data_IF_579171970272
#
_entry.id   IF_579171970272
#
_cell.length_a   1.000
_cell.length_b   1.000
_cell.length_c   1.000
_cell.angle_alpha   90.00
_cell.angle_beta   90.00
_cell.angle_gamma   90.00
#
_symmetry.space_group_name_H-M   'P 1'
#
loop_
_entity.id
_entity.type
_entity.pdbx_description
1 polymer ?
#
# COMPACT_ATOMS: atom_id res chain seq x y z
N UNK A 1 19.07 7.62 36.48
CA UNK A 1 18.60 6.63 35.64
C UNK A 1 18.56 7.43 34.43
N UNK A 2 19.43 5.94 33.64
CA UNK A 2 20.21 6.13 32.09
C UNK A 2 18.32 5.97 31.21
N UNK A 3 18.25 7.10 30.72
CA UNK A 3 16.96 7.23 29.79
C UNK A 3 17.09 6.71 28.64
N UNK A 4 17.65 5.79 27.86
CA UNK A 4 18.28 5.11 26.90
C UNK A 4 17.34 5.94 25.87
N UNK A 5 17.68 7.55 24.88
CA UNK A 5 17.28 7.82 23.92
C UNK A 5 17.38 6.96 23.27
N UNK A 6 16.08 6.16 22.54
CA UNK A 6 15.81 5.34 21.30
C UNK A 6 15.59 6.04 20.42
N UNK A 7 16.25 6.52 19.28
CA UNK A 7 16.52 6.50 18.30
C UNK A 7 15.60 6.38 17.47
N UNK A 8 14.57 6.61 16.72
CA UNK A 8 13.63 6.19 15.86
C UNK A 8 14.80 5.18 14.36
N UNK A 9 15.10 4.17 14.92
CA UNK A 9 15.96 3.58 13.64
C UNK A 9 14.93 3.51 12.32
N UNK A 10 15.40 4.19 11.50
CA UNK A 10 14.89 4.56 9.80
C UNK A 10 15.38 2.92 9.63
N UNK A 11 14.35 1.74 9.75
CA UNK A 11 14.05 0.98 8.97
C UNK A 11 14.04 0.75 7.93
N UNK A 12 14.47 0.83 6.88
CA UNK A 12 14.02 0.35 5.67
C UNK A 12 13.54 -1.13 5.31
N UNK A 13 12.10 -1.61 5.38
CA UNK A 13 11.95 -2.44 5.14
C UNK A 13 12.85 -3.37 4.34
N UNK A 14 13.09 -2.56 3.01
CA UNK A 14 14.04 -3.37 2.52
C UNK A 14 15.50 -4.01 3.23
N UNK A 15 15.72 -3.44 4.30
CA UNK A 15 17.21 -4.17 4.66
C UNK A 15 16.65 -5.43 5.56
N UNK A 16 15.54 -5.95 5.92
CA UNK A 16 14.93 -6.88 6.74
C UNK A 16 14.38 -8.02 5.80
N UNK A 17 14.14 -7.45 4.63
CA UNK A 17 13.79 -8.27 3.17
C UNK A 17 15.06 -8.50 2.26
N UNK A 18 15.95 -9.20 2.60
CA UNK A 18 16.75 -9.80 1.73
C UNK A 18 16.42 -9.47 0.35
N UNK A 19 17.28 -9.19 -0.20
CA UNK A 19 17.29 -9.19 -1.86
C UNK A 19 15.86 -10.10 -2.61
N UNK A 20 15.24 -9.31 -2.97
CA UNK A 20 14.34 -10.64 -3.69
C UNK A 20 14.76 -11.63 -4.65
N UNK A 21 15.08 -12.82 -4.21
CA UNK A 21 15.31 -14.20 -5.16
C UNK A 21 14.31 -14.18 -6.03
N UNK A 22 14.60 -13.94 -7.22
CA UNK A 22 13.81 -13.71 -8.48
C UNK A 22 13.35 -14.97 -9.00
N UNK A 23 13.26 -15.73 -7.99
CA UNK A 23 13.09 -16.95 -7.57
C UNK A 23 11.52 -17.12 -7.39
N UNK A 24 10.50 -17.63 -7.62
CA UNK A 24 9.32 -17.06 -7.16
C UNK A 24 8.60 -18.08 -6.18
N UNK A 25 9.78 -18.76 -5.44
CA UNK A 25 9.28 -19.61 -4.09
C UNK A 25 8.51 -18.38 -3.10
N UNK A 26 7.01 -18.42 -3.13
CA UNK A 26 6.17 -17.32 -2.62
C UNK A 26 6.67 -17.43 -1.00
N UNK A 27 7.08 -15.60 -0.70
CA UNK A 27 7.58 -15.36 0.29
C UNK A 27 5.86 -15.38 1.60
N UNK A 28 6.51 -15.48 2.64
CA UNK A 28 5.55 -15.97 3.74
C UNK A 28 4.78 -14.57 3.93
N UNK A 29 3.59 -14.49 3.31
CA UNK A 29 2.46 -13.40 3.20
C UNK A 29 2.67 -12.88 4.63
N UNK A 30 2.69 -11.29 5.18
CA UNK A 30 2.44 -11.07 6.38
C UNK A 30 1.33 -10.72 6.81
N UNK A 31 1.23 -10.62 7.83
CA UNK A 31 -0.14 -10.20 9.08
C UNK A 31 -0.32 -8.61 8.91
N UNK A 32 -0.89 -8.19 8.99
CA UNK A 32 -0.85 -7.35 9.85
C UNK A 32 -0.40 -7.11 11.52
N UNK A 33 -0.72 -7.67 12.53
CA UNK A 33 0.50 -7.90 13.95
C UNK A 33 1.42 -7.58 13.50
N UNK A 34 1.69 -8.21 12.44
CA UNK A 34 3.55 -8.34 12.27
C UNK A 34 4.24 -7.26 11.76
N UNK A 35 3.42 -6.26 10.70
CA UNK A 35 3.27 -4.75 10.46
C UNK A 35 3.39 -3.94 11.34
N UNK A 36 2.58 -3.99 12.14
CA UNK A 36 1.86 -2.68 13.15
C UNK A 36 3.12 -2.99 14.35
N UNK A 37 3.83 -4.29 14.69
CA UNK A 37 4.78 -3.98 15.65
C UNK A 37 6.29 -3.99 14.90
N UNK A 38 5.89 -4.52 13.50
CA UNK A 38 7.35 -3.37 13.14
C UNK A 38 7.66 -2.37 12.89
N UNK A 39 6.84 -1.00 12.65
CA UNK A 39 6.38 -0.10 12.57
C UNK A 39 6.54 1.20 13.86
N UNK A 40 5.96 0.56 15.00
CA UNK A 40 5.61 0.94 16.04
C UNK A 40 7.24 0.24 17.23
N UNK A 41 8.29 -0.26 16.28
CA UNK A 41 9.42 -0.74 17.23
C UNK A 41 8.90 -1.86 18.24
N UNK A 42 7.89 -2.42 18.53
CA UNK A 42 7.29 -3.14 19.32
C UNK A 42 8.16 -4.76 18.96
N UNK A 43 8.71 -5.35 20.40
CA UNK A 43 8.88 -6.67 20.86
C UNK A 43 8.12 -7.96 20.28
N UNK A 44 8.38 -8.73 20.37
CA UNK A 44 7.52 -10.01 20.21
C UNK A 44 6.43 -10.12 21.05
N UNK A 45 6.62 -10.14 22.35
CA UNK A 45 5.86 -10.19 23.79
C UNK A 45 4.77 -9.36 23.48
N UNK A 46 4.55 -8.20 22.90
CA UNK A 46 3.85 -6.96 22.52
C UNK A 46 2.82 -7.84 21.60
N UNK A 47 3.26 -8.23 20.95
CA UNK A 47 2.46 -9.00 19.60
C UNK A 47 1.22 -10.13 19.59
N UNK A 48 1.09 -10.57 21.11
CA UNK A 48 -0.54 -10.81 21.50
C UNK A 48 -1.63 -9.89 21.36
N UNK A 49 -1.07 -8.87 21.57
CA UNK A 49 -1.92 -8.00 21.90
C UNK A 49 -2.62 -7.51 20.59
N UNK A 50 -2.04 -7.56 19.88
CA UNK A 50 -2.35 -7.13 18.40
C UNK A 50 -2.66 -8.23 17.65
N UNK A 51 -2.82 -9.40 17.96
CA UNK A 51 -3.77 -10.73 17.26
C UNK A 51 -4.92 -10.69 17.10
N UNK A 52 -5.93 -9.51 17.60
CA UNK A 52 -7.19 -9.13 17.58
C UNK A 52 -7.00 -8.32 15.69
N UNK A 53 -6.01 -7.91 15.15
CA UNK A 53 -5.78 -7.66 14.09
C UNK A 53 -6.12 -8.37 13.18
N UNK A 54 -5.63 -9.86 13.35
CA UNK A 54 -5.84 -10.66 12.36
C UNK A 54 -7.09 -11.06 12.28
N UNK A 55 -8.20 -10.62 12.84
CA UNK A 55 -9.51 -11.02 12.33
C UNK A 55 -10.04 -9.77 11.25
N UNK A 56 -10.63 -10.47 10.27
CA UNK A 56 -11.43 -9.83 9.04
C UNK A 56 -12.30 -9.18 9.20
N UNK A 57 -12.39 -9.03 10.75
CA UNK A 57 -13.65 -8.05 10.96
C UNK A 57 -13.41 -6.73 10.82
N UNK A 58 -12.07 -6.40 11.01
CA UNK A 58 -11.13 -5.10 10.89
C UNK A 58 -10.35 -4.16 9.80
N UNK A 59 -10.46 -5.26 8.64
CA UNK A 59 -9.99 -5.15 7.47
C UNK A 59 -10.50 -6.43 6.39
N UNK A 60 -10.49 -5.79 5.39
CA UNK A 60 -10.71 -6.43 4.27
C UNK A 60 -9.49 -7.16 3.50
N UNK A 61 -9.13 -7.85 2.97
CA UNK A 61 -8.29 -8.30 2.47
C UNK A 61 -8.33 -8.67 0.88
N UNK A 62 -7.50 -8.28 -0.14
CA UNK A 62 -7.83 -7.84 -1.48
C UNK A 62 -7.02 -8.53 -2.23
N UNK A 63 -6.73 -8.70 -3.14
CA UNK A 63 -5.85 -9.07 -3.93
C UNK A 63 -5.97 -9.03 -5.27
N UNK A 64 -4.62 -8.62 -6.26
CA UNK A 64 -5.14 -7.83 -7.29
C UNK A 64 -4.30 -8.53 -8.39
N UNK A 65 -3.83 -8.50 -9.41
CA UNK A 65 -3.47 -9.09 -10.54
C UNK A 65 -2.36 -7.96 -10.79
N UNK A 66 -1.05 -8.13 -11.45
CA UNK A 66 -0.16 -7.57 -11.81
C UNK A 66 -0.93 -6.46 -12.72
N UNK A 67 -0.75 -4.76 -13.27
CA UNK A 67 -1.22 -3.54 -13.40
C UNK A 67 -2.87 -3.73 -12.92
N UNK A 68 -3.62 -4.05 -12.08
CA UNK A 68 -4.57 -3.55 -11.88
C UNK A 68 -4.93 -2.42 -11.01
N UNK A 69 -6.12 -1.92 -10.81
CA UNK A 69 -5.85 -0.47 -10.64
C UNK A 69 -6.61 -0.16 -9.49
N UNK A 70 -5.64 0.04 -8.29
CA UNK A 70 -6.22 -0.11 -6.95
C UNK A 70 -7.14 0.84 -6.23
N UNK A 71 -6.56 2.29 -6.61
CA UNK A 71 -7.38 3.35 -7.13
C UNK A 71 -7.13 4.30 -7.55
N UNK A 72 -7.66 5.68 -8.13
CA UNK A 72 -7.62 6.44 -9.14
C UNK A 72 -7.42 7.50 -8.23
N UNK A 73 -6.85 8.77 -8.76
CA UNK A 73 -6.47 9.99 -8.71
C UNK A 73 -7.72 10.71 -8.43
N UNK A 74 -8.23 12.00 -7.55
CA UNK A 74 -9.34 12.46 -7.59
C UNK A 74 -10.76 11.82 -7.53
N UNK A 75 -10.39 10.47 -7.19
CA UNK A 75 -11.58 9.65 -6.62
C UNK A 75 -11.72 9.50 -4.95
N UNK A 76 -12.72 9.48 -4.56
CA UNK A 76 -13.23 9.43 -2.85
C UNK A 76 -11.92 8.71 -2.27
N UNK A 77 -11.70 8.93 -1.43
CA UNK A 77 -10.86 8.28 0.05
C UNK A 77 -11.67 7.42 0.96
N UNK A 78 -12.37 6.44 0.41
CA UNK A 78 -12.99 5.89 1.51
C UNK A 78 -12.45 4.97 2.20
N UNK A 79 -11.25 4.37 2.52
CA UNK A 79 -10.42 3.37 2.58
C UNK A 79 -8.55 3.72 2.87
N UNK A 80 -8.08 3.25 3.53
CA UNK A 80 -6.70 3.56 2.97
C UNK A 80 -6.39 1.79 3.17
N UNK A 81 -4.63 1.65 2.37
CA UNK A 81 -4.16 0.03 2.19
C UNK A 81 -2.70 -0.46 2.99
N UNK A 82 -2.68 -1.65 3.02
CA UNK A 82 -0.96 -1.75 3.52
C UNK A 82 -0.95 -2.60 2.76
N UNK A 83 0.33 -2.96 2.54
CA UNK A 83 0.54 -4.08 1.53
C UNK A 83 1.35 -5.21 2.55
N UNK A 84 0.58 -6.68 2.32
CA UNK A 84 0.74 -7.73 3.13
C UNK A 84 1.94 -8.64 2.41
N UNK A 85 1.43 -8.48 0.73
CA UNK A 85 2.48 -9.52 -0.14
C UNK A 85 2.16 -8.62 -1.53
N UNK A 86 3.43 -8.81 -2.15
CA UNK A 86 3.41 -8.12 -3.30
C UNK A 86 4.51 -6.47 -3.43
N UNK A 87 3.96 -5.79 -4.22
CA UNK A 87 3.93 -4.24 -4.18
C UNK A 87 2.98 -3.80 -5.08
N UNK A 88 2.85 -2.46 -4.98
CA UNK A 88 2.07 -1.22 -5.30
C UNK A 88 3.15 -0.16 -5.88
N UNK A 89 2.75 0.59 -6.82
CA UNK A 89 3.18 1.53 -7.54
C UNK A 89 2.36 2.46 -7.65
N UNK A 90 3.41 3.97 -6.94
CA UNK A 90 2.62 5.03 -6.97
C UNK A 90 2.28 5.91 -8.91
N UNK A 91 1.25 6.30 -9.19
CA UNK A 91 1.47 6.71 -10.82
C UNK A 91 0.97 8.20 -10.79
N UNK A 92 1.64 8.87 -11.27
CA UNK A 92 0.99 10.21 -11.93
C UNK A 92 0.11 10.05 -12.81
N UNK A 93 -1.24 10.59 -12.65
CA UNK A 93 -2.19 10.13 -13.53
C UNK A 93 -2.27 10.93 -14.38
N UNK A 94 -1.50 11.50 -15.37
CA UNK A 94 -1.26 12.46 -16.59
C UNK A 94 -1.26 11.58 -17.81
N UNK A 95 -0.85 10.34 -17.59
CA UNK A 95 -0.89 8.58 -18.25
C UNK A 95 -2.47 7.84 -18.15
N UNK A 96 -2.67 7.52 -16.68
CA UNK A 96 -3.78 6.33 -17.03
C UNK A 96 -4.91 6.36 -17.94
N UNK A 97 -4.47 6.84 -19.28
CA UNK A 97 -5.64 6.83 -20.29
C UNK A 97 -6.28 5.63 -19.85
N UNK A 98 -7.53 5.64 -20.28
CA UNK A 98 -8.54 4.69 -19.89
C UNK A 98 -8.07 3.71 -21.31
N UNK A 99 -7.71 2.52 -21.18
CA UNK A 99 -7.56 1.38 -22.01
C UNK A 99 -9.09 0.88 -22.55
N UNK A 100 -9.70 2.06 -23.44
CA UNK A 100 -10.59 1.80 -23.76
C UNK A 100 -10.14 0.99 -25.26
N UNK A 101 -10.04 0.07 -25.89
CA UNK A 101 -9.57 -0.74 -27.21
C UNK A 101 -9.83 0.56 -28.21
N UNK A 102 -8.74 1.28 -28.12
CA UNK A 102 -9.12 2.34 -29.52
C UNK A 102 -8.69 1.44 -30.78
N UNK A 103 -10.33 0.78 -31.18
CA UNK A 103 -9.92 0.14 -32.58
C UNK A 103 -10.01 0.95 -33.40
N UNK A 104 -8.86 1.35 -33.78
CA UNK A 104 -8.57 2.34 -34.94
C UNK A 104 -8.96 1.30 -36.46
N UNK A 105 -10.45 1.45 -36.49
CA UNK A 105 -10.90 1.10 -37.81
C UNK A 105 -10.07 2.39 -38.86
N UNK A 106 -9.50 1.66 -39.37
CA UNK A 106 -8.39 2.31 -40.67
C UNK A 106 -9.31 1.45 -41.54
N UNK A 107 -9.96 1.75 -42.59
CA UNK A 107 -10.71 1.21 -44.14
C UNK A 107 -9.71 0.04 -44.85
N UNK A 108 -8.50 0.34 -44.31
CA UNK A 108 -7.60 -1.04 -45.01
C UNK A 108 -7.56 -2.61 -44.92
N UNK A 109 -8.42 -2.99 -43.79
CA UNK A 109 -8.44 -4.19 -43.16
C UNK A 109 -7.94 -4.13 -41.46
N UNK A 110 -8.86 -5.34 -40.98
CA UNK A 110 -8.52 -5.24 -39.66
C UNK A 110 -6.90 -5.76 -39.09
N UNK A 111 -5.76 -5.37 -38.56
CA UNK A 111 -4.58 -5.62 -38.44
C UNK A 111 -5.04 -5.87 -36.61
N UNK A 112 -4.69 -7.31 -36.37
CA UNK A 112 -4.51 -7.68 -34.83
C UNK A 112 -3.30 -7.17 -34.79
N UNK A 113 -2.31 -6.22 -33.97
CA UNK A 113 -1.01 -6.14 -33.97
C UNK A 113 -1.07 -6.74 -32.76
N UNK A 114 -0.29 -8.17 -31.93
CA UNK A 114 -0.04 -8.61 -30.76
C UNK A 114 0.53 -7.29 -30.51
N UNK A 115 0.34 -6.82 -29.08
CA UNK A 115 1.43 -5.93 -28.51
C UNK A 115 2.28 -7.20 -27.68
N UNK A 116 3.67 -6.80 -28.13
CA UNK A 116 4.48 -7.49 -27.03
C UNK A 116 4.57 -7.32 -25.48
N UNK A 117 4.61 -8.09 -24.51
CA UNK A 117 4.68 -7.35 -23.27
C UNK A 117 5.37 -5.95 -22.20
N UNK A 118 5.96 -5.82 -22.91
CA UNK A 118 7.61 -5.13 -22.67
C UNK A 118 6.65 -3.13 -23.32
N UNK A 119 5.40 -3.20 -24.11
CA UNK A 119 4.57 -1.73 -23.91
C UNK A 119 3.37 -1.75 -22.87
N UNK A 120 3.12 -3.19 -22.05
CA UNK A 120 2.29 -2.56 -20.84
C UNK A 120 2.98 -1.65 -20.23
N UNK A 121 4.38 -1.31 -20.02
CA UNK A 121 4.88 -0.61 -18.90
C UNK A 121 4.78 0.57 -19.05
N UNK A 122 4.90 0.88 -20.40
CA UNK A 122 5.09 2.22 -21.51
C UNK A 122 3.20 3.25 -21.04
N UNK A 123 2.35 2.45 -20.65
CA UNK A 123 1.17 2.54 -20.59
C UNK A 123 0.75 2.93 -19.09
N UNK A 124 1.68 2.30 -18.09
CA UNK A 124 1.36 3.02 -16.95
C UNK A 124 2.58 4.22 -16.84
N UNK A 125 1.81 5.46 -16.47
CA UNK A 125 2.20 6.71 -16.79
C UNK A 125 3.38 6.79 -15.24
N UNK A 126 4.06 8.06 -15.20
CA UNK A 126 5.27 8.12 -14.34
C UNK A 126 5.06 7.60 -13.16
N UNK A 127 5.44 6.81 -13.01
CA UNK A 127 6.10 5.69 -11.66
C UNK A 127 6.69 7.03 -10.66
N UNK A 128 6.24 7.49 -9.50
CA UNK A 128 6.61 7.65 -8.36
C UNK A 128 7.10 7.18 -7.24
N UNK A 129 7.07 6.33 -7.02
CA UNK A 129 7.16 5.20 -6.26
C UNK A 129 6.90 3.44 -6.03
N UNK A 130 7.68 3.06 -6.01
CA UNK A 130 7.05 1.59 -5.61
C UNK A 130 7.12 1.53 -4.04
N UNK A 131 5.84 0.82 -3.42
CA UNK A 131 6.00 0.07 -2.34
C UNK A 131 6.26 -1.28 -2.07
N UNK A 132 6.78 -1.41 -1.22
CA UNK A 132 6.62 -2.83 -0.88
C UNK A 132 5.79 -3.66 0.68
N UNK A 133 5.57 -4.70 0.68
CA UNK A 133 5.30 -5.22 2.09
C UNK A 133 5.38 -4.45 2.90
N UNK A 134 4.36 -4.16 3.89
CA UNK A 134 4.80 -3.51 5.19
C UNK A 134 4.37 -1.99 5.24
N UNK A 135 4.23 -1.51 3.67
CA UNK A 135 3.95 -0.30 3.33
C UNK A 135 2.35 0.19 3.80
N UNK A 136 2.02 1.81 4.72
CA UNK A 136 0.84 1.80 4.66
C UNK A 136 0.21 3.13 3.65
N UNK A 137 -0.51 3.18 2.41
CA UNK A 137 -0.56 4.43 1.26
C UNK A 137 -2.08 4.87 1.63
N UNK A 138 -2.91 5.90 0.72
CA UNK A 138 -3.61 6.54 0.18
C UNK A 138 -4.12 7.21 2.71
N UNK A 139 -3.73 6.85 3.56
CA UNK A 139 -4.18 7.30 4.76
C UNK A 139 -4.23 8.63 4.44
N UNK A 140 -3.70 9.77 4.50
CA UNK A 140 -3.32 10.50 4.37
C UNK A 140 -4.68 11.35 4.07
N UNK A 141 -5.03 10.68 2.89
CA UNK A 141 -6.60 11.67 1.96
C UNK A 141 -7.97 11.07 2.63
N UNK A 142 -7.45 9.40 3.23
CA UNK A 142 -8.87 8.82 4.43
C UNK A 142 -9.06 10.09 4.97
N UNK A 143 -7.86 10.34 6.18
CA UNK A 143 -7.83 10.68 7.51
C UNK A 143 -8.44 12.25 7.35
N UNK A 144 -7.92 12.85 6.08
CA UNK A 144 -8.10 14.31 5.61
C UNK A 144 -9.71 14.55 5.02
N UNK A 145 -10.49 13.54 4.67
CA UNK A 145 -11.49 12.91 4.09
C UNK A 145 -11.58 13.86 2.80
N UNK A 146 -10.24 13.52 1.98
CA UNK A 146 -10.16 14.71 0.47
C UNK A 146 -10.48 13.75 -0.60
N UNK A 147 -10.20 13.94 -1.32
CA UNK A 147 -10.06 13.29 -2.90
C UNK A 147 -8.60 12.97 -2.71
N UNK A 148 -8.45 11.63 -3.57
CA UNK A 148 -7.10 11.15 -3.91
C UNK A 148 -5.83 12.33 -4.67
N UNK A 149 -4.91 12.23 -3.98
CA UNK A 149 -3.70 12.63 -4.70
C UNK A 149 -3.05 11.99 -5.92
N UNK A 150 -3.29 10.99 -5.45
CA UNK A 150 -2.34 9.68 -6.58
C UNK A 150 -3.00 8.79 -7.09
N UNK A 151 -2.74 8.55 -8.05
CA UNK A 151 -3.19 6.99 -8.67
C UNK A 151 -2.50 5.47 -7.77
N UNK A 152 -2.88 4.66 -7.71
CA UNK A 152 -1.90 3.21 -7.29
C UNK A 152 -2.29 1.87 -8.23
N UNK A 153 -1.50 1.58 -8.41
CA UNK A 153 -1.85 0.04 -9.70
C UNK A 153 -0.73 -1.13 -8.71
N UNK A 154 -1.35 -2.53 -8.27
CA UNK A 154 -0.30 -3.51 -8.26
C UNK A 154 0.78 -3.66 -9.25
N UNK A 155 1.99 -3.54 -9.10
CA UNK A 155 3.15 -3.96 -9.70
C UNK A 155 3.36 -5.58 -9.71
N UNK A 156 2.95 -6.29 -8.92
CA UNK A 156 2.99 -7.55 -9.05
C UNK A 156 1.82 -8.37 -9.09
N UNK A 157 1.61 -10.01 -9.60
CA UNK A 157 1.06 -10.60 -9.17
C UNK A 157 0.24 -11.32 -7.81
N UNK A 158 -0.54 -11.41 -7.99
CA UNK A 158 -0.92 -11.70 -6.61
C UNK A 158 -0.97 -10.43 -5.34
N UNK A 159 -0.92 -9.62 -5.83
CA UNK A 159 -0.24 -8.13 -4.55
C UNK A 159 -1.50 -8.10 -3.86
N UNK A 160 -1.52 -8.74 -2.43
CA UNK A 160 -2.25 -8.49 -1.40
C UNK A 160 -2.19 -7.58 -0.33
N UNK A 161 -3.54 -6.67 -0.29
CA UNK A 161 -3.89 -5.26 0.47
C UNK A 161 -4.40 -5.74 1.54
N UNK A 162 -4.04 -5.26 3.00
CA UNK A 162 -5.46 -4.89 4.05
C UNK A 162 -6.13 -3.70 3.66
N UNK A 163 -7.56 -3.42 3.27
CA UNK A 163 -8.10 -2.31 2.76
C UNK A 163 -8.81 -2.06 4.47
N UNK A 164 -8.68 -0.73 5.00
CA UNK A 164 -9.31 -0.58 6.18
C UNK A 164 -10.04 0.86 5.52
N UNK A 165 -11.45 0.89 5.62
CA UNK A 165 -12.61 1.60 5.70
C UNK A 165 -13.19 2.54 6.62
N UNK A 166 -13.63 4.00 7.06
CA UNK A 166 -14.14 3.93 8.32
C UNK A 166 -14.95 3.20 8.49
N UNK A 167 -15.91 2.38 8.54
CA UNK A 167 -16.87 1.24 9.24
C UNK A 167 -15.96 0.70 9.99
N UNK A 168 -15.14 -0.13 9.29
CA UNK A 168 -13.67 -0.97 9.96
C UNK A 168 -13.14 -0.35 11.07
N UNK A 169 -12.79 1.33 10.88
CA UNK A 169 -12.14 1.96 11.77
C UNK A 169 -13.19 2.12 13.18
N UNK A 170 -14.19 2.63 12.68
CA UNK A 170 -15.27 3.07 13.64
C UNK A 170 -15.59 1.47 15.03
N UNK A 171 -15.86 0.22 13.53
CA UNK A 171 -15.76 -0.38 14.41
C UNK A 171 -14.17 -1.10 15.58
N UNK A 172 -13.59 -1.23 14.97
CA UNK A 172 -12.50 -1.19 15.63
C UNK A 172 -12.62 -0.39 17.41
N UNK A 173 -12.74 1.22 17.03
CA UNK A 173 -13.12 1.53 18.08
C UNK A 173 -13.62 1.15 19.11
N UNK A 174 -15.05 1.15 18.95
CA UNK A 174 -16.08 0.47 19.71
C UNK A 174 -15.57 -1.06 20.54
N UNK A 175 -15.12 -2.17 19.53
CA UNK A 175 -14.84 -3.17 20.02
C UNK A 175 -13.69 -3.33 20.98
N UNK A 176 -12.46 -2.90 20.44
CA UNK A 176 -11.42 -2.57 21.62
C UNK A 176 -10.66 -1.23 21.06
N UNK A 177 -11.20 -0.33 21.67
CA UNK A 177 -10.44 0.92 22.34
C UNK A 177 -9.09 1.02 22.31
N UNK A 178 -8.22 0.11 23.10
CA UNK A 178 -6.43 0.30 22.67
C UNK A 178 -6.20 -0.26 21.02
N UNK A 179 -6.87 -1.36 20.74
CA UNK A 179 -6.03 -1.38 19.77
C UNK A 179 -6.36 -0.21 18.47
N UNK A 180 -7.01 0.42 18.76
CA UNK A 180 -7.80 1.22 17.79
C UNK A 180 -6.56 2.78 18.37
N UNK A 181 -6.34 2.61 19.82
CA UNK A 181 -4.79 3.73 19.78
C UNK A 181 -3.92 3.28 19.18
N UNK A 182 -3.28 2.44 19.03
CA UNK A 182 -2.60 1.39 18.41
C UNK A 182 -2.18 2.11 17.39
N UNK A 183 -3.46 1.58 16.34
CA UNK A 183 -3.95 2.13 15.11
C UNK A 183 -3.45 3.48 14.44
N UNK A 184 -4.07 4.38 15.24
CA UNK A 184 -3.97 5.60 15.05
C UNK A 184 -2.46 6.29 15.39
N UNK A 185 -1.64 5.84 16.27
CA UNK A 185 -0.34 5.88 16.89
C UNK A 185 0.14 5.53 15.55
N UNK A 186 -0.12 4.24 14.81
CA UNK A 186 0.68 3.99 13.27
C UNK A 186 0.58 4.69 12.14
N UNK A 187 -0.42 5.55 12.31
CA UNK A 187 -1.00 5.94 10.89
C UNK A 187 -0.41 7.80 11.14
N UNK A 188 -0.03 8.17 12.66
CA UNK A 188 0.69 9.10 13.08
C UNK A 188 2.27 9.16 12.73
N UNK A 189 2.63 8.12 13.35
CA UNK A 189 4.01 7.88 12.75
C UNK A 189 4.46 8.12 11.51
N UNK A 190 2.96 6.72 10.61
CA UNK A 190 3.48 7.28 9.31
C UNK A 190 2.84 8.55 8.20
N UNK A 191 2.59 9.12 9.25
CA UNK A 191 2.27 10.91 8.26
C UNK A 191 3.27 11.51 8.96
N UNK A 192 4.03 11.54 10.12
CA UNK A 192 5.29 11.83 10.37
C UNK A 192 6.42 11.39 9.92
N UNK A 193 6.77 10.33 9.00
CA UNK A 193 7.46 10.18 8.22
C UNK A 193 7.91 10.65 6.70
N UNK A 194 6.30 10.29 6.45
CA UNK A 194 6.19 10.94 5.38
C UNK A 194 6.10 12.29 4.84
N UNK A 195 5.84 13.41 6.09
CA UNK A 195 6.45 14.61 5.84
C UNK A 195 7.45 14.84 6.41
N UNK A 196 8.60 14.22 6.99
CA UNK A 196 10.12 14.14 7.04
C UNK A 196 10.37 14.04 5.28
N UNK A 197 10.46 13.16 5.09
CA UNK A 197 10.42 12.70 3.45
C UNK A 197 10.59 13.96 2.29
N UNK A 198 9.44 14.52 2.74
CA UNK A 198 9.32 15.96 1.77
C UNK A 198 10.25 17.23 2.07
N UNK A 199 10.73 17.28 3.08
CA UNK A 199 11.94 18.13 3.65
C UNK A 199 13.20 18.32 3.03
N UNK A 200 13.33 16.91 2.53
CA UNK A 200 14.78 16.95 2.01
C UNK A 200 15.38 16.89 0.70
N UNK A 201 14.00 17.35 -0.37
CA UNK A 201 14.30 17.23 -1.93
C UNK A 201 14.59 18.73 -2.23
N UNK A 202 15.30 20.03 -1.40
CA UNK A 202 16.28 21.27 -2.30
C UNK A 202 17.45 20.67 -2.38
#
# INVERSE_FOLDING_TARGET
GLTTSRRPSFIRLDELIGPADATGAGLPKETLPHIFAHVLGLHDSELSQLSVLERQEFHEEVTFNEGDVIFRRDTTADAFFIVLNGAVALVREDYIKQNTPSTIISGAGQVQMSQSPLRKAKEIGDIRAILQVGCLFGFVDFLLERPRTFGVIASHEGTTLAKISHARMNQLEATNPDVHRIFQSVLLQSSVMELANCTCSE
#
